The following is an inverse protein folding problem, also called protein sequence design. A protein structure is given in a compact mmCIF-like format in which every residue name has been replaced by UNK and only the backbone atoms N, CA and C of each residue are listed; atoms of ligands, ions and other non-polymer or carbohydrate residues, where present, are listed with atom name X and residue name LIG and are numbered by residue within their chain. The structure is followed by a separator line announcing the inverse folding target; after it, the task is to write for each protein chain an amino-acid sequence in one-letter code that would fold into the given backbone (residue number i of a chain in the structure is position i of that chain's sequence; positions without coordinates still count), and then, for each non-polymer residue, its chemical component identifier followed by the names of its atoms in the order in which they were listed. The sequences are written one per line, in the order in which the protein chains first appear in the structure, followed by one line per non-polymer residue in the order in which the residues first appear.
data_IF_692968604055
#
_entry.id   IF_692968604055
#
_cell.length_a   1.000
_cell.length_b   1.000
_cell.length_c   1.000
_cell.angle_alpha   90.00
_cell.angle_beta   90.00
_cell.angle_gamma   90.00
#
_symmetry.space_group_name_H-M   'P 1'
#
loop_
_entity.id
_entity.type
_entity.pdbx_description
1 polymer ?
#
# COMPACT_ATOMS: atom_id res chain seq x y z
N UNK A 1 12.78 26.81 -8.75
CA UNK A 1 12.70 25.19 -7.91
C UNK A 1 12.23 25.61 -6.82
N UNK A 2 11.40 24.52 -6.56
CA UNK A 2 10.78 24.71 -5.42
C UNK A 2 11.05 23.91 -4.26
N UNK A 3 12.45 23.56 -4.20
CA UNK A 3 12.99 23.43 -3.14
C UNK A 3 13.26 24.41 -1.64
N UNK A 4 12.51 25.73 -1.76
CA UNK A 4 12.38 26.65 -0.82
C UNK A 4 11.13 27.56 -0.99
N UNK A 5 9.86 27.24 -0.10
CA UNK A 5 8.75 28.05 -0.35
C UNK A 5 7.59 27.14 -0.66
N UNK A 6 7.72 26.45 -1.41
CA UNK A 6 6.89 25.57 -2.24
C UNK A 6 6.18 24.38 -0.98
N UNK A 7 4.64 24.47 -0.82
CA UNK A 7 3.98 24.16 0.52
C UNK A 7 3.15 22.87 -0.52
N UNK A 8 3.62 21.90 -0.33
CA UNK A 8 2.14 20.51 -1.11
C UNK A 8 2.00 19.73 -0.07
N UNK A 9 0.91 19.58 0.59
CA UNK A 9 0.40 19.22 1.65
C UNK A 9 0.40 17.11 1.33
N UNK A 10 0.20 16.69 0.36
CA UNK A 10 0.29 15.66 0.00
C UNK A 10 1.15 14.95 -1.30
N UNK A 11 2.39 15.73 -0.63
CA UNK A 11 4.06 15.30 -1.22
C UNK A 11 4.73 14.65 -0.64
N UNK A 12 3.96 12.71 -1.16
CA UNK A 12 4.96 11.93 0.21
C UNK A 12 6.55 11.46 -0.67
N UNK A 13 6.74 11.69 -1.86
CA UNK A 13 8.07 11.15 -2.71
C UNK A 13 8.74 12.41 -3.12
N UNK A 14 10.20 12.53 -3.07
CA UNK A 14 10.88 13.30 -3.36
C UNK A 14 11.74 13.10 -3.85
N UNK A 15 12.07 12.73 -5.21
CA UNK A 15 13.27 12.31 -5.80
C UNK A 15 14.40 13.45 -6.09
N UNK A 16 16.08 13.22 -5.40
CA UNK A 16 16.99 14.08 -5.60
C UNK A 16 17.83 13.68 -6.32
N UNK A 17 18.23 14.67 -7.51
CA UNK A 17 19.06 14.13 -8.30
C UNK A 17 20.07 15.28 -8.48
N UNK A 18 20.47 15.51 -7.06
CA UNK A 18 21.11 16.50 -6.69
C UNK A 18 22.12 16.63 -5.49
N UNK A 19 23.49 16.85 -5.15
CA UNK A 19 24.41 16.71 -4.27
C UNK A 19 24.25 17.47 -2.65
N UNK A 20 22.93 17.56 -2.55
CA UNK A 20 21.97 18.40 -1.34
C UNK A 20 22.59 17.87 -0.02
N UNK A 21 23.62 19.49 0.70
CA UNK A 21 24.35 19.36 1.79
C UNK A 21 23.76 19.89 2.80
N UNK A 22 23.80 19.46 4.21
CA UNK A 22 23.71 19.80 5.15
C UNK A 22 21.98 20.09 5.32
N UNK A 23 21.76 21.84 5.05
CA UNK A 23 20.09 22.37 5.42
C UNK A 23 19.38 22.16 4.38
N UNK A 24 20.38 22.03 3.03
CA UNK A 24 19.33 21.82 2.01
C UNK A 24 18.61 20.52 1.76
N UNK A 25 19.26 19.46 1.85
CA UNK A 25 19.08 18.22 2.71
C UNK A 25 17.82 17.53 3.45
N UNK A 26 18.02 18.67 4.69
CA UNK A 26 16.47 18.60 5.54
C UNK A 26 15.90 19.55 5.04
N UNK A 27 15.78 20.83 4.30
CA UNK A 27 14.71 21.10 4.13
C UNK A 27 13.66 20.09 2.62
N UNK A 28 14.78 19.68 2.13
CA UNK A 28 14.01 18.55 0.96
C UNK A 28 13.44 17.60 1.40
N UNK A 29 13.81 16.91 2.80
CA UNK A 29 13.09 15.77 3.83
C UNK A 29 12.07 16.59 4.26
N UNK A 30 12.12 17.43 5.16
CA UNK A 30 11.12 18.48 5.66
C UNK A 30 9.75 18.21 5.35
N UNK A 31 9.55 18.31 3.40
CA UNK A 31 8.15 18.08 2.84
C UNK A 31 7.66 17.47 2.66
N UNK A 32 8.00 16.19 2.80
CA UNK A 32 7.49 14.85 2.37
C UNK A 32 6.84 14.68 4.16
N UNK A 33 7.77 15.32 5.17
CA UNK A 33 7.50 14.91 6.79
C UNK A 33 6.25 16.39 7.39
N UNK A 34 5.39 16.45 6.52
CA UNK A 34 4.58 17.37 7.29
C UNK A 34 3.54 16.75 8.21
N UNK A 35 3.22 15.49 7.68
CA UNK A 35 2.30 14.11 8.69
C UNK A 35 3.36 14.13 9.52
N UNK A 36 4.59 13.79 9.41
CA UNK A 36 5.45 13.77 10.87
C UNK A 36 5.43 15.12 11.99
N UNK A 37 5.11 16.43 11.24
CA UNK A 37 5.20 17.29 12.74
C UNK A 37 4.10 17.40 13.29
N UNK A 38 3.17 16.57 12.56
CA UNK A 38 1.73 16.89 13.60
C UNK A 38 1.85 15.71 14.69
N UNK A 39 2.96 14.31 14.14
CA UNK A 39 2.85 13.37 15.10
C UNK A 39 4.12 14.04 16.19
N UNK A 40 5.24 14.84 15.69
CA UNK A 40 6.10 15.17 16.51
C UNK A 40 6.23 16.44 17.50
N UNK A 41 5.03 17.09 17.40
CA UNK A 41 3.80 17.72 18.35
C UNK A 41 3.81 17.39 19.21
N UNK A 42 3.55 16.42 19.39
CA UNK A 42 2.53 15.23 20.54
C UNK A 42 4.04 14.39 21.17
N UNK A 43 4.86 14.46 20.53
CA UNK A 43 6.14 13.12 20.91
C UNK A 43 7.09 13.99 21.60
N UNK A 44 7.66 13.18 22.61
CA UNK A 44 8.74 14.06 23.60
C UNK A 44 9.98 14.01 22.98
N UNK A 45 10.73 15.59 23.66
CA UNK A 45 11.51 16.02 22.57
C UNK A 45 13.22 15.14 22.67
N UNK A 46 13.23 14.17 23.49
CA UNK A 46 14.41 12.91 23.23
C UNK A 46 14.16 11.88 22.02
N UNK A 47 12.92 11.79 20.90
CA UNK A 47 13.12 11.29 20.24
C UNK A 47 14.03 11.79 19.02
N UNK A 48 15.21 10.91 18.66
CA UNK A 48 15.77 10.91 17.67
C UNK A 48 15.42 10.15 17.00
N UNK A 49 14.38 10.01 16.45
CA UNK A 49 13.72 9.04 15.13
C UNK A 49 14.68 9.77 14.14
N UNK A 50 15.37 8.96 14.24
CA UNK A 50 15.91 8.33 12.52
C UNK A 50 15.16 7.49 12.41
N UNK A 51 13.82 7.51 12.05
CA UNK A 51 12.91 6.91 11.30
C UNK A 51 14.09 5.53 10.43
N UNK A 52 14.85 4.32 10.90
CA UNK A 52 14.96 3.39 10.38
C UNK A 52 13.85 2.85 9.62
N UNK A 53 13.55 2.82 8.52
CA UNK A 53 13.07 2.60 7.37
C UNK A 53 13.30 1.00 7.80
N UNK A 54 12.48 0.51 8.09
CA UNK A 54 12.88 -1.12 8.94
C UNK A 54 13.16 -1.56 7.41
N UNK A 55 13.68 -2.67 6.81
CA UNK A 55 13.89 -3.27 5.62
C UNK A 55 13.15 -3.83 5.24
N UNK A 56 13.34 -3.83 3.52
CA UNK A 56 12.43 -4.90 2.77
C UNK A 56 11.88 -6.37 3.48
N UNK A 57 13.27 -6.73 4.55
CA UNK A 57 12.97 -8.06 4.77
C UNK A 57 12.37 -8.19 5.61
N UNK A 58 12.46 -7.16 6.44
CA UNK A 58 11.67 -7.10 8.21
C UNK A 58 10.34 -6.92 7.76
N UNK A 59 9.35 -6.17 7.05
CA UNK A 59 8.11 -6.46 6.83
C UNK A 59 8.14 -7.65 5.65
N UNK A 60 8.78 -8.22 5.04
CA UNK A 60 8.33 -9.47 4.11
C UNK A 60 8.03 -10.84 5.56
N UNK A 61 9.33 -10.09 6.04
CA UNK A 61 9.36 -11.51 7.54
C UNK A 61 8.81 -10.97 8.63
N UNK A 62 8.42 -11.36 9.74
CA UNK A 62 7.74 -11.57 11.03
C UNK A 62 9.00 -10.20 11.84
N UNK A 63 8.38 -9.66 12.13
CA UNK A 63 9.88 -8.63 12.94
C UNK A 63 9.52 -8.12 14.43
N UNK A 64 10.18 -7.99 15.50
CA UNK A 64 9.64 -7.11 16.86
C UNK A 64 10.32 -5.83 16.75
N UNK A 65 8.85 -5.05 16.96
CA UNK A 65 8.78 -3.68 16.91
C UNK A 65 9.89 -3.39 18.59
N UNK A 66 11.43 -2.26 18.26
CA UNK A 66 11.81 -1.97 19.13
C UNK A 66 11.47 -1.06 19.91
N UNK A 67 10.10 -0.16 19.80
CA UNK A 67 9.84 0.51 20.13
C UNK A 67 8.50 -0.29 20.91
N UNK A 68 7.33 -0.72 20.63
CA UNK A 68 6.14 -1.26 21.35
C UNK A 68 6.22 -2.46 22.27
N UNK A 69 7.75 -3.12 21.52
CA UNK A 69 8.11 -4.83 22.21
C UNK A 69 7.16 -5.62 21.77
N UNK A 70 6.11 -5.40 20.46
CA UNK A 70 5.75 -6.26 19.54
C UNK A 70 5.66 -6.66 18.58
N UNK A 71 5.89 -8.17 18.78
CA UNK A 71 5.46 -9.00 17.29
C UNK A 71 4.79 -8.40 16.58
N UNK A 72 4.87 -7.87 15.50
CA UNK A 72 4.58 -7.47 14.21
C UNK A 72 4.62 -8.79 12.93
N UNK A 73 3.92 -9.07 12.52
CA UNK A 73 3.37 -10.31 11.38
C UNK A 73 3.93 -9.59 9.98
N UNK A 74 4.97 -10.21 9.67
CA UNK A 74 5.07 -10.29 8.35
C UNK A 74 4.23 -10.71 6.69
N UNK A 75 4.55 -9.91 5.85
CA UNK A 75 3.44 -9.71 4.59
C UNK A 75 3.23 -11.30 4.74
N UNK A 76 4.30 -12.30 4.20
CA UNK A 76 4.50 -13.64 4.04
C UNK A 76 3.41 -14.81 4.92
N UNK A 77 3.33 -13.90 6.34
CA UNK A 77 2.86 -14.25 7.67
C UNK A 77 1.25 -14.78 7.48
N UNK A 78 0.48 -13.16 7.07
CA UNK A 78 -0.51 -12.79 6.87
C UNK A 78 -1.02 -13.48 5.04
N UNK A 79 -0.52 -13.63 4.87
CA UNK A 79 -0.97 -14.21 3.54
C UNK A 79 -1.20 -15.40 3.52
N UNK A 80 -0.26 -16.26 4.58
CA UNK A 80 -0.29 -18.16 4.76
C UNK A 80 -1.32 -17.93 5.51
N UNK A 81 -1.87 -17.59 6.85
CA UNK A 81 -3.05 -17.42 6.79
C UNK A 81 -4.16 -16.72 6.47
N UNK A 82 -4.62 -16.12 5.30
CA UNK A 82 -5.47 -15.51 4.42
C UNK A 82 -5.83 -16.82 3.82
N UNK A 83 -4.99 -17.58 3.12
CA UNK A 83 -4.75 -18.92 2.07
C UNK A 83 -5.26 -19.54 3.22
N UNK A 84 -5.52 -19.90 4.40
CA UNK A 84 -5.70 -21.14 5.39
C UNK A 84 -6.94 -20.77 5.66
N UNK A 85 -7.35 -19.94 6.06
CA UNK A 85 -8.33 -19.90 6.72
C UNK A 85 -9.42 -18.71 5.77
N UNK A 86 -9.60 -18.26 4.92
CA UNK A 86 -9.81 -17.64 4.26
C UNK A 86 -10.03 -18.42 2.20
N UNK A 87 -9.76 -19.46 2.27
CA UNK A 87 -9.51 -19.90 0.99
C UNK A 87 -10.60 -19.87 -0.16
N UNK A 88 -12.13 -19.67 0.30
CA UNK A 88 -12.78 -18.82 -0.65
C UNK A 88 -13.54 -17.65 -0.10
N UNK A 89 -12.74 -16.35 -0.15
CA UNK A 89 -13.36 -15.34 0.48
C UNK A 89 -14.81 -15.08 0.54
N UNK A 90 -15.74 -15.98 -0.76
CA UNK A 90 -17.00 -15.04 -1.25
C UNK A 90 -17.98 -16.48 -0.51
N UNK A 91 -17.60 -16.89 0.39
CA UNK A 91 -18.65 -17.95 1.20
C UNK A 91 -18.32 -17.64 2.67
N UNK A 92 -17.60 -16.60 2.75
CA UNK A 92 -17.63 -16.20 4.84
C UNK A 92 -19.08 -15.33 4.64
N UNK A 93 -19.71 -16.49 5.49
CA UNK A 93 -21.11 -16.10 6.02
C UNK A 93 -21.17 -15.94 7.24
N UNK A 94 -20.57 -16.23 8.48
CA UNK A 94 -20.71 -16.34 9.92
C UNK A 94 -20.37 -14.70 10.09
N UNK A 95 -21.06 -14.30 11.10
CA UNK A 95 -20.80 -12.39 11.71
C UNK A 95 -18.81 -12.98 12.38
N UNK A 96 -18.90 -13.56 12.94
CA UNK A 96 -17.48 -13.69 13.40
C UNK A 96 -15.97 -13.94 12.38
N UNK A 97 -16.69 -14.72 11.56
CA UNK A 97 -15.62 -14.94 10.52
C UNK A 97 -15.34 -13.61 9.48
N UNK A 98 -16.62 -12.44 9.11
CA UNK A 98 -16.28 -11.58 8.55
C UNK A 98 -15.57 -10.16 9.65
N UNK A 99 -15.93 -10.72 10.88
CA UNK A 99 -14.79 -9.51 11.88
C UNK A 99 -13.37 -10.65 11.84
N UNK A 100 -13.31 -11.30 11.71
CA UNK A 100 -12.02 -11.84 11.28
C UNK A 100 -11.05 -11.49 10.06
N UNK A 101 -11.79 -12.00 9.16
CA UNK A 101 -11.50 -11.56 7.61
C UNK A 101 -11.27 -9.92 7.55
N UNK A 102 -12.00 -9.19 8.20
CA UNK A 102 -11.91 -7.67 8.27
C UNK A 102 -10.63 -6.97 8.56
N UNK A 103 -10.20 -7.66 9.58
CA UNK A 103 -9.02 -7.34 10.54
C UNK A 103 -7.94 -7.99 10.20
N UNK A 104 -7.90 -9.38 9.26
CA UNK A 104 -6.69 -9.58 8.65
C UNK A 104 -6.31 -9.42 7.48
N UNK A 105 -7.73 -8.85 6.46
CA UNK A 105 -7.41 -8.21 5.10
C UNK A 105 -7.07 -6.91 5.21
N UNK A 106 -7.28 -6.45 6.06
CA UNK A 106 -6.75 -4.67 6.83
C UNK A 106 -5.51 -4.64 6.97
N UNK A 107 -4.89 -5.34 7.79
CA UNK A 107 -3.45 -5.84 7.88
C UNK A 107 -2.64 -5.91 6.44
N UNK A 108 -3.70 -7.11 5.77
CA UNK A 108 -2.55 -7.01 4.37
C UNK A 108 -2.68 -5.95 3.72
N UNK A 109 -3.49 -5.13 3.80
CA UNK A 109 -3.52 -4.02 2.92
C UNK A 109 -2.49 -2.73 3.42
N UNK A 110 -2.07 -2.84 4.82
CA UNK A 110 -1.59 -2.14 5.37
C UNK A 110 -0.03 -2.19 5.38
N UNK A 111 0.44 -3.64 5.15
CA UNK A 111 1.62 -4.34 4.67
C UNK A 111 1.80 -4.22 3.73
N UNK A 112 0.93 -4.44 2.52
CA UNK A 112 0.94 -4.33 0.99
C UNK A 112 1.38 -3.11 0.89
N UNK A 113 1.06 -1.82 0.80
CA UNK A 113 0.92 -0.60 1.05
C UNK A 113 2.38 -0.18 1.40
N UNK A 114 2.55 -0.30 2.21
CA UNK A 114 4.37 0.01 2.87
C UNK A 114 5.02 -0.69 1.84
N UNK A 115 4.83 -2.11 1.40
CA UNK A 115 5.85 -2.68 0.56
C UNK A 115 5.71 -2.41 -0.72
N UNK A 116 5.12 -1.63 -1.34
CA UNK A 116 4.97 -1.17 -2.93
C UNK A 116 5.87 0.22 -3.13
N UNK A 117 6.42 0.45 -1.35
CA UNK A 117 7.56 1.70 -1.72
C UNK A 117 8.85 1.00 -1.86
N UNK A 118 9.17 -0.31 -2.15
CA UNK A 118 10.50 -1.09 -1.78
C UNK A 118 10.59 -1.58 -3.62
N UNK A 119 11.83 -0.95 -4.09
CA UNK A 119 12.08 -1.52 -5.59
C UNK A 119 11.76 -3.28 -5.70
N UNK A 120 12.42 -3.80 -4.51
CA UNK A 120 12.30 -5.24 -4.30
C UNK A 120 11.11 -5.60 -4.25
N UNK A 121 9.89 -5.08 -3.79
CA UNK A 121 8.20 -5.96 -4.20
C UNK A 121 7.66 -5.32 -5.07
N UNK A 122 8.09 -4.71 -5.68
CA UNK A 122 7.93 -4.41 -7.35
C UNK A 122 8.31 -5.01 -8.36
N UNK A 123 9.74 -5.28 -8.21
CA UNK A 123 10.21 -6.60 -9.07
C UNK A 123 9.49 -7.51 -8.64
N UNK A 124 9.02 -8.23 -7.44
CA UNK A 124 8.51 -9.41 -7.08
C UNK A 124 7.22 -9.52 -7.95
N UNK A 125 6.40 -8.56 -7.59
CA UNK A 125 4.94 -8.48 -8.37
C UNK A 125 5.47 -8.19 -9.91
N UNK A 126 6.04 -7.78 -10.85
CA UNK A 126 6.05 -7.96 -12.12
C UNK A 126 6.74 -9.09 -12.11
N UNK A 127 7.74 -9.61 -12.03
CA UNK A 127 7.94 -11.24 -11.58
C UNK A 127 6.57 -12.24 -12.00
N UNK A 128 5.41 -12.02 -11.47
CA UNK A 128 4.25 -12.94 -11.26
C UNK A 128 3.94 -12.81 -12.94
N UNK A 129 3.85 -11.85 -13.90
CA UNK A 129 3.58 -11.76 -15.03
C UNK A 129 4.71 -12.12 -15.99
N UNK A 130 5.59 -12.51 -15.55
CA UNK A 130 6.70 -12.62 -16.49
C UNK A 130 6.72 -14.21 -16.97
N UNK A 131 6.59 -14.45 -18.55
CA UNK A 131 7.37 -15.39 -18.76
C UNK A 131 8.76 -16.62 -18.78
N UNK A 132 9.05 -16.79 -17.72
CA UNK A 132 10.04 -17.32 -17.11
C UNK A 132 10.60 -18.27 -17.93
N UNK A 133 9.77 -19.28 -18.95
CA UNK A 133 10.18 -20.19 -20.09
C UNK A 133 11.15 -19.18 -21.55
N UNK A 134 10.74 -17.67 -21.97
CA UNK A 134 11.93 -17.16 -22.49
C UNK A 134 12.90 -16.71 -21.50
N UNK A 135 14.51 -16.93 -22.11
CA UNK A 135 15.45 -16.94 -21.76
C UNK A 135 15.85 -15.37 -22.17
N UNK A 136 15.21 -14.51 -23.17
CA UNK A 136 15.50 -13.22 -23.53
C UNK A 136 14.72 -12.31 -22.48
N UNK A 137 13.21 -12.76 -22.46
CA UNK A 137 12.79 -11.83 -21.43
C UNK A 137 13.37 -11.52 -19.97
N UNK A 138 13.68 -13.15 -19.36
CA UNK A 138 14.09 -13.31 -18.31
C UNK A 138 15.29 -12.06 -18.08
N UNK A 139 16.18 -12.47 -18.92
CA UNK A 139 17.62 -11.87 -18.82
C UNK A 139 17.31 -9.82 -19.44
N UNK A 140 16.38 -9.45 -20.13
CA UNK A 140 16.05 -7.97 -20.18
C UNK A 140 15.16 -7.71 -18.61
N UNK A 141 14.29 -8.92 -17.89
CA UNK A 141 13.70 -8.16 -16.68
C UNK A 141 15.21 -7.91 -15.58
N UNK A 142 15.98 -8.91 -15.43
CA UNK A 142 17.48 -8.96 -14.76
C UNK A 142 17.90 -7.56 -14.87
N UNK A 143 18.11 -7.09 -16.36
CA UNK A 143 18.42 -5.56 -16.41
C UNK A 143 17.76 -4.55 -15.90
N UNK A 144 16.81 -4.44 -15.96
CA UNK A 144 15.50 -3.76 -16.02
C UNK A 144 15.81 -3.50 -14.23
N UNK A 145 15.58 -4.72 -13.77
CA UNK A 145 15.56 -4.34 -11.97
C UNK A 145 16.76 -5.15 -11.12
N UNK A 146 18.01 -4.40 -11.81
CA UNK A 146 18.95 -4.67 -11.71
C UNK A 146 19.49 -6.24 -10.91
N UNK A 147 18.87 -7.06 -11.34
CA UNK A 147 18.79 -8.44 -10.42
C UNK A 147 19.90 -9.32 -10.75
N UNK A 148 20.83 -10.41 -10.10
CA UNK A 148 21.16 -11.34 -10.14
C UNK A 148 20.46 -12.52 -10.32
N UNK A 149 21.18 -13.86 -10.60
CA UNK A 149 20.80 -14.73 -10.91
C UNK A 149 20.21 -15.20 -8.94
N UNK A 150 20.93 -14.68 -8.33
CA UNK A 150 20.54 -15.60 -6.80
C UNK A 150 19.56 -14.43 -6.03
N UNK A 151 19.43 -13.25 -6.42
CA UNK A 151 17.90 -12.25 -6.24
C UNK A 151 16.56 -12.74 -6.87
N UNK A 152 17.20 -13.55 -8.26
CA UNK A 152 16.05 -13.84 -9.19
C UNK A 152 15.52 -15.01 -8.42
N UNK A 153 16.31 -16.18 -8.28
CA UNK A 153 15.47 -17.27 -7.43
C UNK A 153 15.44 -17.33 -5.63
N UNK A 154 15.94 -16.07 -5.35
CA UNK A 154 15.27 -15.66 -4.05
C UNK A 154 13.69 -15.07 -3.92
N UNK A 155 13.37 -14.34 -5.07
CA UNK A 155 11.86 -13.67 -5.59
C UNK A 155 11.27 -14.96 -5.78
N UNK A 156 11.47 -15.83 -7.09
CA UNK A 156 11.30 -16.59 -7.19
C UNK A 156 10.57 -17.85 -6.33
N UNK A 157 11.52 -17.74 -5.15
CA UNK A 157 11.17 -18.91 -3.72
C UNK A 157 9.41 -18.30 -3.09
N UNK A 158 9.90 -16.83 -3.21
CA UNK A 158 8.25 -16.16 -2.75
C UNK A 158 7.08 -16.23 -2.71
N UNK A 159 6.44 -16.92 -2.41
CA UNK A 159 4.99 -17.24 -3.10
C UNK A 159 3.51 -15.78 -2.30
N UNK A 160 3.59 -15.53 -3.57
CA UNK A 160 3.09 -14.19 -3.06
C UNK A 160 1.51 -14.75 -3.70
N UNK A 161 0.15 -14.20 -3.63
CA UNK A 161 -1.17 -14.55 -4.38
C UNK A 161 -1.17 -14.20 -5.35
N UNK A 162 -2.04 -14.66 -6.36
CA UNK A 162 -2.60 -14.58 -7.76
C UNK A 162 -2.95 -13.16 -7.48
N UNK A 163 -3.16 -12.24 -8.32
CA UNK A 163 -3.50 -10.95 -8.38
C UNK A 163 -5.60 -11.06 -8.04
N UNK A 164 -5.67 -11.76 -8.91
CA UNK A 164 -7.53 -12.18 -8.91
C UNK A 164 -7.85 -13.22 -7.67
N UNK A 165 -6.98 -13.98 -6.83
CA UNK A 165 -7.54 -13.89 -5.59
C UNK A 165 -7.36 -12.76 -4.52
N UNK A 166 -6.15 -11.49 -4.51
CA UNK A 166 -6.21 -10.77 -3.83
C UNK A 166 -7.85 -9.90 -4.73
N UNK A 167 -8.19 -9.83 -5.81
CA UNK A 167 -9.33 -9.12 -6.29
C UNK A 167 -10.69 -9.51 -5.62
N UNK A 168 -10.94 -11.11 -5.35
CA UNK A 168 -11.91 -11.69 -4.55
C UNK A 168 -11.70 -11.22 -3.07
N UNK A 169 -10.68 -11.28 -2.43
CA UNK A 169 -10.48 -10.28 -1.33
C UNK A 169 -11.03 -9.43 -1.32
N UNK A 170 -10.54 -8.19 -1.83
CA UNK A 170 -11.37 -6.92 -1.82
C UNK A 170 -12.76 -7.09 -2.15
N UNK A 171 -12.80 -7.55 -3.10
CA UNK A 171 -14.80 -7.56 -3.06
C UNK A 171 -15.66 -8.19 -1.88
N UNK A 172 -14.96 -9.51 -1.39
CA UNK A 172 -15.74 -9.70 0.03
C UNK A 172 -15.45 -8.41 1.11
N UNK A 173 -14.51 -7.75 1.24
CA UNK A 173 -13.74 -6.85 2.25
C UNK A 173 -14.96 -5.56 2.09
N UNK A 174 -14.77 -5.35 0.58
CA UNK A 174 -15.93 -3.76 0.27
C UNK A 174 -17.43 -4.16 0.71
N UNK A 175 -17.94 -6.18 0.35
CA UNK A 175 -19.19 -6.35 0.94
C UNK A 175 -19.64 -6.22 2.14
N UNK A 176 -18.55 -6.56 2.91
CA UNK A 176 -18.38 -6.72 5.04
C UNK A 176 -18.90 -5.64 5.14
N UNK A 177 -17.84 -4.58 4.49
CA UNK A 177 -18.29 -3.14 5.12
C UNK A 177 -19.21 -2.55 4.78
N UNK A 178 -20.00 -2.31 3.48
CA UNK A 178 -21.16 -2.04 3.12
C UNK A 178 -22.46 -2.76 3.77
N UNK A 179 -22.34 -4.45 3.94
CA UNK A 179 -23.25 -4.78 4.86
C UNK A 179 -22.82 -4.40 6.50
N UNK A 180 -21.83 -4.01 7.22
CA UNK A 180 -21.47 -3.40 8.31
C UNK A 180 -22.18 -2.19 8.57
N UNK A 181 -22.06 -1.18 6.96
CA UNK A 181 -23.06 0.08 7.27
C UNK A 181 -24.05 0.09 7.34
N UNK A 182 -25.13 -0.89 6.46
CA UNK A 182 -26.57 -1.32 6.24
C UNK A 182 -26.81 -1.52 7.46
N UNK A 183 -26.39 -2.77 8.66
CA UNK A 183 -26.85 -3.00 9.62
C UNK A 183 -26.89 -1.68 10.56
N UNK A 184 -25.80 -1.10 10.59
CA UNK A 184 -25.29 0.32 11.15
C UNK A 184 -26.66 1.39 10.95
N UNK A 185 -27.41 1.60 9.74
CA UNK A 185 -28.39 1.73 9.50
C UNK A 185 -29.41 2.26 9.97
N UNK A 186 -29.67 0.90 10.43
CA UNK A 186 -31.11 0.02 10.72
C UNK A 186 -31.59 -0.14 9.77
N UNK A 187 -31.75 -0.86 8.74
CA UNK A 187 -32.50 -1.83 7.59
C UNK A 187 -32.69 -3.32 8.18
N UNK A 188 -31.62 -3.62 9.32
CA UNK A 188 -31.95 -5.02 9.60
C UNK A 188 -31.61 -4.61 11.14
N UNK A 189 -32.42 -4.41 11.75
CA UNK A 189 -32.33 -4.47 13.47
C UNK A 189 -32.20 -5.89 14.16
N UNK A 190 -31.26 -7.12 12.87
CA UNK A 190 -31.09 -8.13 13.72
C UNK A 190 -29.91 -7.68 15.29
N UNK A 191 -29.91 -7.77 16.13
CA UNK A 191 -28.88 -7.81 17.07
C UNK A 191 -27.59 -8.36 16.76
N UNK A 192 -27.12 -7.69 15.95
CA UNK A 192 -25.47 -8.14 15.65
C UNK A 192 -24.52 -8.17 17.31
N UNK A 193 -24.58 -9.45 17.52
CA UNK A 193 -24.00 -9.83 19.17
C UNK A 193 -22.59 -9.56 19.05
N UNK A 194 -22.42 -9.22 18.11
CA UNK A 194 -20.13 -9.08 17.74
C UNK A 194 -20.46 -7.44 17.71
N UNK A 195 -19.19 -7.11 18.42
CA UNK A 195 -18.89 -5.60 19.00
C UNK A 195 -17.90 -5.52 17.37
N UNK A 196 -18.16 -4.30 16.36
CA UNK A 196 -17.25 -4.01 16.07
C UNK A 196 -16.30 -2.67 15.78
N UNK A 197 -16.35 -2.20 17.07
CA UNK A 197 -15.76 -0.62 17.40
C UNK A 197 -14.21 -1.21 17.39
N UNK A 198 -13.78 -2.34 17.40
CA UNK A 198 -12.30 -2.42 17.48
C UNK A 198 -11.80 -2.73 15.65
N UNK A 199 -12.68 -2.49 14.74
CA UNK A 199 -12.65 -2.71 13.30
C UNK A 199 -12.65 -1.47 12.63
N UNK A 200 -11.20 -1.15 12.46
CA UNK A 200 -11.14 0.19 11.18
C UNK A 200 -11.00 -0.28 9.74
N UNK A 201 -11.62 0.60 9.04
CA UNK A 201 -11.85 0.15 7.46
C UNK A 201 -10.67 0.54 7.32
N UNK A 202 -9.62 0.08 6.43
CA UNK A 202 -8.52 0.66 5.60
C UNK A 202 -9.20 1.55 3.76
N UNK A 203 -9.95 2.31 3.78
CA UNK A 203 -11.13 2.79 2.99
C UNK A 203 -9.59 3.90 2.09
N UNK A 204 -8.98 4.27 2.48
CA UNK A 204 -8.01 5.20 1.59
C UNK A 204 -6.51 4.22 1.27
N UNK A 205 -6.95 3.36 1.78
CA UNK A 205 -5.52 2.18 0.74
C UNK A 205 -6.51 1.56 0.00
N UNK A 206 -8.16 1.31 -0.22
CA UNK A 206 -8.96 0.67 -0.74
C UNK A 206 -8.65 2.08 -2.58
N UNK A 207 -8.95 3.23 -2.00
CA UNK A 207 -9.07 3.85 -2.90
C UNK A 207 -7.97 4.77 -3.85
N UNK A 208 -6.62 4.34 -3.11
CA UNK A 208 -5.28 4.80 -3.58
C UNK A 208 -5.02 3.55 -4.89
N UNK A 209 -5.59 2.49 -4.94
CA UNK A 209 -5.28 1.18 -5.80
C UNK A 209 -6.60 1.48 -6.66
N UNK A 210 -7.22 1.97 -7.05
CA UNK A 210 -8.36 2.34 -7.90
C UNK A 210 -7.98 3.75 -8.84
N UNK A 211 -6.82 4.24 -8.38
CA UNK A 211 -6.66 5.51 -8.93
C UNK A 211 -4.93 4.97 -9.34
N UNK A 212 -5.03 4.04 -10.52
CA UNK A 212 -3.90 3.45 -11.63
C UNK A 212 -3.67 4.81 -12.61
N UNK A 213 -2.65 4.90 -13.28
CA UNK A 213 -2.74 5.83 -14.73
C UNK A 213 -3.10 5.39 -15.31
N UNK A 214 -4.49 4.33 -15.43
CA UNK A 214 -5.67 4.56 -16.57
C UNK A 214 -6.56 5.27 -16.38
N UNK A 215 -7.32 5.17 -14.74
CA UNK A 215 -8.20 5.98 -14.25
C UNK A 215 -7.49 7.72 -13.93
N UNK A 216 -6.65 7.58 -13.54
CA UNK A 216 -6.05 9.26 -13.91
C UNK A 216 -6.19 9.78 -14.92
N UNK A 217 -5.77 8.77 -16.54
CA UNK A 217 -6.32 9.43 -17.49
C UNK A 217 -7.71 9.10 -18.11
N UNK A 218 -8.43 8.63 -17.58
CA UNK A 218 -9.88 8.53 -17.57
C UNK A 218 -10.26 10.12 -17.16
N UNK A 219 -9.82 10.67 -16.17
CA UNK A 219 -10.56 12.09 -15.60
C UNK A 219 -9.95 12.83 -16.16
N UNK A 220 -8.57 12.38 -16.63
CA UNK A 220 -8.26 13.58 -17.57
C UNK A 220 -8.90 13.72 -19.08
N UNK A 221 -8.93 12.30 -19.24
CA UNK A 221 -9.71 12.43 -20.89
C UNK A 221 -11.53 13.38 -20.71
N UNK A 222 -11.91 12.71 -19.58
CA UNK A 222 -13.74 13.46 -19.00
C UNK A 222 -13.22 14.49 -18.86
N UNK A 223 -12.20 15.30 -17.88
CA UNK A 223 -12.19 17.01 -17.91
C UNK A 223 -12.08 17.09 -19.40
N UNK A 224 -10.96 16.74 -20.09
CA UNK A 224 -10.75 17.65 -21.44
C UNK A 224 -11.93 17.08 -22.21
N UNK A 225 -12.72 16.80 -22.05
CA UNK A 225 -14.09 16.33 -23.10
C UNK A 225 -14.86 17.45 -23.23
N UNK A 226 -14.88 18.03 -21.47
CA UNK A 226 -15.98 18.84 -21.19
C UNK A 226 -14.96 20.64 -21.33
N UNK A 227 -13.68 20.78 -21.81
CA UNK A 227 -13.03 22.02 -21.72
C UNK A 227 -12.54 21.81 -23.37
N UNK A 228 -13.71 22.22 -24.27
CA UNK A 228 -13.22 22.05 -25.71
C UNK A 228 -12.74 23.75 -26.40
N UNK A 229 -11.94 23.88 -25.22
CA UNK A 229 -10.68 24.84 -26.29
C UNK A 229 -9.40 25.03 -26.00
N UNK A 230 -8.61 24.80 -26.92
CA UNK A 230 -7.42 24.52 -27.44
C UNK A 230 -6.26 25.16 -26.62
N UNK A 231 -6.66 26.71 -26.80
CA UNK A 231 -6.40 28.12 -25.48
C UNK A 231 -5.74 27.72 -24.69
N UNK A 232 -6.68 26.63 -23.91
CA UNK A 232 -6.73 27.13 -22.05
C UNK A 232 -5.64 25.57 -22.05
N UNK A 233 -5.26 25.03 -22.41
CA UNK A 233 -4.36 23.53 -22.10
C UNK A 233 -2.72 24.27 -22.30
N UNK A 234 -2.36 25.24 -23.07
CA UNK A 234 -1.11 25.97 -23.56
C UNK A 234 -0.79 26.45 -22.13
N UNK A 235 -1.32 27.70 -21.39
CA UNK A 235 -1.76 28.21 -20.16
C UNK A 235 -1.33 27.75 -18.97
N UNK A 236 -1.65 26.49 -18.66
CA UNK A 236 -1.22 25.93 -17.44
C UNK A 236 0.03 24.62 -17.50
N UNK A 237 0.60 24.72 -18.13
CA UNK A 237 1.96 24.28 -18.31
C UNK A 237 2.90 24.84 -17.94
#
# INVERSE_FOLDING_TARGET
MFLTGFDAPTLNTLFVDKNLRYHGLMQALSRTNRIYYAITLFGDRNTKNVVLEKSYKEFLESFTDIATGKARRGYLEVIKELQQRFTNPDEIVKESDKKDFAKLFGEYLRVENILQNYDEFASLKALQDLDVTDAEVVEAFKDEHYLNDDDLAAMQAIKVPAERAIQDYRSTYNDIRDWLRREKAGEQQDESSIDWDDVVFEIDLLKSQEINLDYILGLIFEHNKNTKDKSALVEEV
#
